data_IF_944747169698
#
_entry.id   IF_944747169698
#
_cell.length_a   1.000
_cell.length_b   1.000
_cell.length_c   1.000
_cell.angle_alpha   90.00
_cell.angle_beta   90.00
_cell.angle_gamma   90.00
#
_symmetry.space_group_name_H-M   'P 1'
#
loop_
_entity.id
_entity.type
_entity.pdbx_description
1 polymer ?
#
# COMPACT_ATOMS: atom_id res chain seq x y z
N UNK A 1 -13.82 -11.95 -16.66
CA UNK A 1 -13.14 -11.38 -15.68
C UNK A 1 -11.75 -10.97 -15.33
N UNK A 2 -11.26 -10.29 -16.25
CA UNK A 2 -10.02 -9.88 -16.07
C UNK A 2 -9.79 -9.60 -15.27
N UNK A 3 -8.67 -10.27 -14.52
CA UNK A 3 -7.82 -9.85 -13.33
C UNK A 3 -6.94 -8.98 -13.23
N UNK A 4 -6.60 -7.45 -12.97
CA UNK A 4 -5.53 -6.65 -13.07
C UNK A 4 -4.18 -7.51 -13.05
N UNK A 5 -3.38 -7.44 -14.50
CA UNK A 5 -2.37 -8.10 -14.71
C UNK A 5 -1.44 -7.46 -13.45
N UNK A 6 -1.44 -6.34 -13.14
CA UNK A 6 -0.86 -5.53 -12.31
C UNK A 6 -1.26 -4.92 -10.80
N UNK A 7 -0.99 -5.48 -9.82
CA UNK A 7 -2.03 -4.63 -8.41
C UNK A 7 -1.60 -3.85 -7.84
N UNK A 8 -2.75 -3.02 -8.55
CA UNK A 8 -3.12 -2.22 -7.99
C UNK A 8 -3.08 -1.79 -6.64
N UNK A 9 -3.16 -2.49 -5.77
CA UNK A 9 -3.16 -2.55 -4.49
C UNK A 9 -1.72 -4.02 -3.93
N UNK A 10 -1.60 -3.61 -2.89
CA UNK A 10 -0.38 -3.99 -2.11
C UNK A 10 -0.69 -3.72 -0.52
N UNK A 11 -1.39 -5.04 0.08
CA UNK A 11 -1.34 -5.21 1.72
C UNK A 11 -0.15 -5.72 1.97
N UNK A 12 0.51 -4.80 2.94
CA UNK A 12 1.81 -5.12 3.94
C UNK A 12 1.12 -4.99 5.19
N UNK A 13 1.74 -6.66 6.01
CA UNK A 13 1.83 -6.11 7.73
C UNK A 13 3.02 -6.85 7.93
N UNK A 14 3.23 -6.13 9.17
CA UNK A 14 4.79 -6.48 10.17
C UNK A 14 4.42 -6.51 11.66
N UNK A 15 4.29 -8.04 12.11
CA UNK A 15 3.80 -8.36 12.86
C UNK A 15 5.19 -9.67 13.59
N UNK A 16 5.45 -8.57 15.11
CA UNK A 16 6.51 -9.14 16.15
C UNK A 16 5.99 -9.04 17.35
N UNK A 17 5.45 -10.24 17.78
CA UNK A 17 4.92 -10.45 19.07
C UNK A 17 5.41 -10.23 20.31
N UNK A 18 7.21 -10.26 20.39
CA UNK A 18 8.11 -10.05 21.01
C UNK A 18 8.53 -8.83 21.35
N UNK A 19 8.31 -7.53 20.36
CA UNK A 19 8.40 -6.44 20.11
C UNK A 19 7.23 -5.71 20.53
N UNK A 20 5.85 -6.38 21.01
CA UNK A 20 4.27 -5.75 20.64
C UNK A 20 4.26 -5.04 19.91
N UNK A 21 5.01 -5.99 18.01
CA UNK A 21 4.20 -4.82 17.28
C UNK A 21 3.38 -5.33 16.28
N UNK A 22 2.47 -5.24 15.51
CA UNK A 22 1.72 -5.41 14.87
C UNK A 22 0.91 -4.40 13.93
N UNK A 23 1.51 -3.97 12.61
CA UNK A 23 1.64 -3.11 12.08
C UNK A 23 1.41 -3.45 10.54
N UNK A 24 -0.07 -2.62 9.97
CA UNK A 24 0.04 -2.83 8.70
C UNK A 24 0.07 -1.60 7.77
N UNK A 25 0.65 -1.75 6.32
CA UNK A 25 0.95 -0.58 5.64
C UNK A 25 -0.29 -1.51 3.99
N UNK A 26 -1.03 0.12 3.55
CA UNK A 26 -1.97 -0.78 2.32
C UNK A 26 -0.89 0.25 1.66
N UNK A 27 -1.15 -0.08 0.13
CA UNK A 27 -0.80 1.22 -1.01
C UNK A 27 -1.64 0.90 -2.17
N UNK A 28 -2.50 1.75 -2.71
CA UNK A 28 -3.45 1.39 -3.28
C UNK A 28 -3.27 2.80 -4.47
N UNK A 29 -3.43 2.29 -5.76
CA UNK A 29 -3.60 3.11 -6.78
C UNK A 29 -5.04 3.70 -7.03
N UNK A 30 -5.44 4.78 -7.05
CA UNK A 30 -6.72 5.26 -6.91
C UNK A 30 -7.13 6.57 -8.10
N UNK A 31 -8.40 6.79 -8.75
CA UNK A 31 -8.74 7.98 -9.38
C UNK A 31 -9.47 8.97 -8.34
N UNK A 32 -9.01 9.96 -8.61
CA UNK A 32 -9.37 11.07 -7.45
C UNK A 32 -11.33 11.56 -7.98
N UNK A 33 -11.35 12.63 -7.53
CA UNK A 33 -13.00 12.89 -7.95
C UNK A 33 -12.66 13.48 -9.23
N UNK A 34 -11.36 14.19 -9.67
CA UNK A 34 -11.44 14.99 -11.55
C UNK A 34 -10.57 14.11 -12.13
N UNK A 35 -10.25 12.44 -11.82
CA UNK A 35 -9.78 11.61 -12.58
C UNK A 35 -8.29 11.77 -12.83
N UNK A 36 -7.77 12.22 -11.66
CA UNK A 36 -6.49 12.21 -11.60
C UNK A 36 -5.68 11.00 -10.68
N UNK A 37 -4.79 10.23 -10.88
CA UNK A 37 -3.86 9.41 -10.74
C UNK A 37 -3.49 9.94 -9.34
N UNK A 38 -3.66 9.31 -8.23
CA UNK A 38 -3.23 9.16 -6.68
C UNK A 38 -2.98 7.62 -6.03
N UNK A 39 -1.84 8.09 -5.63
CA UNK A 39 -1.10 6.50 -4.64
C UNK A 39 -1.50 7.05 -3.27
N UNK A 40 -2.86 6.33 -2.91
CA UNK A 40 -3.09 6.72 -1.54
C UNK A 40 -2.36 5.21 -0.78
N UNK A 41 -2.20 6.11 0.60
CA UNK A 41 -1.30 4.63 1.68
C UNK A 41 -2.01 5.02 2.91
N UNK A 42 -2.38 3.71 3.98
CA UNK A 42 -2.97 3.68 5.08
C UNK A 42 -1.82 2.95 5.42
N UNK A 43 -1.56 3.76 6.89
CA UNK A 43 -0.73 2.59 7.49
C UNK A 43 -1.22 2.80 9.03
N UNK A 44 -0.97 1.95 10.22
CA UNK A 44 -1.21 1.78 11.56
C UNK A 44 -0.92 0.94 12.26
N UNK A 45 -1.27 0.92 13.53
CA UNK A 45 -1.63 -0.65 14.18
C UNK A 45 -2.97 -1.21 14.11
N UNK A 46 -2.88 -2.81 13.47
CA UNK A 46 -3.93 -3.76 13.90
C UNK A 46 -4.88 -3.40 14.77
N UNK A 47 -6.32 -3.03 14.56
CA UNK A 47 -7.12 -3.02 15.48
C UNK A 47 -7.10 -1.18 15.85
N UNK A 48 -6.75 -0.66 15.49
CA UNK A 48 -6.39 0.93 16.15
C UNK A 48 -6.76 1.96 14.82
N UNK A 49 -6.89 3.28 15.01
CA UNK A 49 -6.49 4.25 13.91
C UNK A 49 -5.83 4.33 13.26
N UNK A 50 -5.80 4.86 11.77
CA UNK A 50 -4.87 4.76 11.11
C UNK A 50 -4.71 6.16 10.44
N UNK A 51 -3.54 6.21 10.08
CA UNK A 51 -3.01 7.05 8.94
C UNK A 51 -3.34 6.76 7.57
N UNK A 52 -3.59 8.01 6.90
CA UNK A 52 -3.96 8.08 5.23
C UNK A 52 -3.44 9.04 4.61
N UNK A 53 -2.44 8.71 3.66
CA UNK A 53 -1.79 9.76 2.76
C UNK A 53 -2.30 9.63 1.39
N UNK A 54 -2.59 10.95 0.53
CA UNK A 54 -2.82 10.84 -1.00
C UNK A 54 -1.16 11.33 -1.68
N UNK A 55 -0.60 10.79 -2.86
CA UNK A 55 0.33 11.48 -3.19
C UNK A 55 -0.11 11.22 -4.56
N UNK A 56 -0.46 12.61 -5.69
CA UNK A 56 -0.66 12.69 -6.46
C UNK A 56 0.00 12.66 -7.57
N UNK A 57 0.04 11.46 -8.50
CA UNK A 57 1.21 10.46 -9.94
C UNK A 57 0.64 11.55 -11.23
N UNK A 58 1.81 11.37 -12.20
CA UNK A 58 1.14 12.13 -13.41
C UNK A 58 0.61 11.33 -14.14
N UNK A 59 0.48 9.85 -14.34
CA UNK A 59 0.03 9.27 -14.94
C UNK A 59 -0.04 7.43 -13.92
N UNK A 60 -0.69 6.58 -14.57
CA UNK A 60 -0.87 5.46 -13.66
C UNK A 60 0.30 5.02 -14.26
N UNK A 61 1.33 4.47 -14.93
CA UNK A 61 2.48 3.92 -15.12
C UNK A 61 3.97 4.81 -14.14
N UNK A 62 3.58 6.07 -13.82
CA UNK A 62 3.97 6.65 -12.48
C UNK A 62 3.53 5.93 -11.18
N UNK A 63 2.38 5.88 -11.09
CA UNK A 63 2.22 5.44 -9.88
C UNK A 63 2.00 3.87 -9.52
N UNK A 64 2.39 2.72 -10.87
CA UNK A 64 2.61 1.58 -10.24
C UNK A 64 3.94 1.47 -9.93
N UNK A 65 5.23 2.64 -10.76
CA UNK A 65 6.70 2.92 -9.84
C UNK A 65 6.67 2.76 -8.72
N UNK A 66 5.86 3.73 -8.30
CA UNK A 66 5.78 4.45 -6.86
C UNK A 66 5.60 3.44 -6.04
N UNK A 67 4.47 2.72 -6.25
CA UNK A 67 4.04 1.59 -5.43
C UNK A 67 4.68 0.47 -5.57
N UNK A 68 5.42 -0.49 -6.65
CA UNK A 68 6.27 -0.99 -6.75
C UNK A 68 7.83 -0.71 -5.84
N UNK A 69 7.96 0.74 -5.91
CA UNK A 69 8.88 1.25 -5.12
C UNK A 69 8.85 1.10 -3.66
N UNK A 70 7.96 1.83 -3.36
CA UNK A 70 7.28 1.74 -1.60
C UNK A 70 6.97 0.61 -1.47
N UNK A 71 6.72 0.00 -1.69
CA UNK A 71 6.63 -1.82 -1.58
C UNK A 71 7.78 -2.53 -1.55
N UNK A 72 9.09 -2.50 -1.90
CA UNK A 72 9.66 -2.28 -2.17
C UNK A 72 10.93 -2.21 -1.02
N UNK A 73 10.56 -1.05 -0.24
CA UNK A 73 11.54 -0.38 0.84
C UNK A 73 10.53 -1.13 2.04
N UNK A 74 9.04 -1.22 2.11
CA UNK A 74 8.80 -1.74 3.15
C UNK A 74 8.89 -3.18 3.35
N UNK A 75 9.00 -3.81 2.14
CA UNK A 75 9.31 -5.79 2.52
C UNK A 75 11.20 -5.50 3.15
N UNK A 76 11.86 -4.34 2.39
CA UNK A 76 12.91 -4.36 3.25
C UNK A 76 12.97 -3.96 4.80
N UNK A 77 11.89 -3.03 5.16
CA UNK A 77 11.77 -3.26 6.88
C UNK A 77 11.15 -3.85 7.69
N UNK A 78 11.09 -5.09 6.60
CA UNK A 78 10.36 -6.27 7.62
C UNK A 78 9.04 -6.53 7.28
N UNK A 79 8.34 -5.94 6.27
CA UNK A 79 6.76 -5.76 6.19
C UNK A 79 6.63 -7.12 5.33
N UNK A 80 5.56 -7.77 5.58
CA UNK A 80 5.55 -9.32 4.23
C UNK A 80 3.88 -9.09 3.74
N UNK A 81 4.28 -9.16 2.60
CA UNK A 81 2.62 -9.37 1.79
C UNK A 81 1.71 -9.96 2.61
N UNK A 82 0.36 -8.95 2.77
CA UNK A 82 -0.31 -10.03 3.26
C UNK A 82 -1.11 -10.40 2.17
N UNK A 83 -1.54 -11.90 1.47
CA UNK A 83 -2.49 -12.29 0.70
C UNK A 83 -3.65 -12.51 0.99
N UNK A 84 -4.46 -11.19 0.37
CA UNK A 84 -6.03 -11.64 1.18
C UNK A 84 -6.54 -13.66 0.59
N UNK A 85 -6.50 -13.92 1.59
CA UNK A 85 -7.76 -15.44 1.66
C UNK A 85 -8.60 -15.04 0.57
#
# INVERSE_FOLDING_TARGET
MQLPLFPELITLTRIRPELNERRYYQIEIVADLFGAVVLARRWGRIGRSCRMRHDPCADFGSALDALATLARRKRQRGYQDQHAA
#
